data_IF_037921616960
#
_entry.id   IF_037921616960
#
_cell.length_a   1.000
_cell.length_b   1.000
_cell.length_c   1.000
_cell.angle_alpha   90.00
_cell.angle_beta   90.00
_cell.angle_gamma   90.00
#
_symmetry.space_group_name_H-M   'P 1'
#
loop_
_entity.id
_entity.type
_entity.pdbx_description
1 polymer ?
#
# COMPACT_ATOMS: atom_id res chain seq x y z
N UNK A 1 84.53 -31.81 3.05
CA UNK A 1 83.58 -32.30 2.61
C UNK A 1 82.30 -32.26 3.28
N UNK A 2 82.07 -32.76 4.83
CA UNK A 2 80.87 -33.19 5.00
C UNK A 2 80.33 -31.88 5.90
N UNK A 3 80.44 -30.67 5.93
CA UNK A 3 79.87 -29.38 6.25
C UNK A 3 79.04 -28.92 5.35
N UNK A 4 79.37 -28.91 3.78
CA UNK A 4 78.32 -28.64 3.07
C UNK A 4 76.94 -29.12 2.92
N UNK A 5 77.23 -30.04 3.21
CA UNK A 5 76.01 -30.95 3.04
C UNK A 5 74.39 -30.82 4.13
N UNK A 6 74.95 -30.46 5.35
CA UNK A 6 74.48 -30.33 6.54
C UNK A 6 73.72 -28.80 6.09
N UNK A 7 74.43 -27.97 5.69
CA UNK A 7 73.72 -26.73 5.51
C UNK A 7 72.84 -26.57 4.48
N UNK A 8 73.05 -27.96 3.25
CA UNK A 8 71.95 -27.74 2.31
C UNK A 8 70.89 -29.10 2.66
N UNK A 9 70.74 -29.82 3.38
CA UNK A 9 69.77 -30.53 4.32
C UNK A 9 69.15 -29.37 4.93
N UNK A 10 69.64 -28.57 5.51
CA UNK A 10 68.38 -27.81 6.75
C UNK A 10 68.11 -26.68 5.49
N UNK A 11 68.80 -26.20 5.08
CA UNK A 11 67.81 -25.26 3.68
C UNK A 11 66.84 -25.99 3.41
N UNK A 12 67.51 -27.29 2.63
CA UNK A 12 65.85 -28.28 2.24
C UNK A 12 64.89 -28.46 2.98
N UNK A 13 64.93 -28.58 4.51
CA UNK A 13 64.37 -29.24 5.37
C UNK A 13 63.13 -27.69 6.10
N UNK A 14 63.54 -26.38 5.82
CA UNK A 14 62.82 -25.10 6.46
C UNK A 14 62.18 -25.03 5.36
N UNK A 15 62.12 -25.25 3.61
CA UNK A 15 61.79 -24.68 3.08
C UNK A 15 60.18 -26.14 2.74
N UNK A 16 59.97 -27.01 3.37
CA UNK A 16 59.65 -28.17 3.84
C UNK A 16 58.37 -27.86 4.94
N UNK A 17 58.42 -26.73 5.66
CA UNK A 17 58.00 -26.77 6.74
C UNK A 17 57.29 -25.57 7.13
N UNK A 18 57.33 -24.44 5.98
CA UNK A 18 55.68 -23.56 5.80
C UNK A 18 54.40 -23.97 4.75
N UNK A 19 53.65 -24.28 5.67
CA UNK A 19 52.39 -24.00 4.98
C UNK A 19 52.27 -23.40 4.83
N UNK A 20 52.14 -23.70 3.12
CA UNK A 20 52.11 -22.08 2.05
C UNK A 20 50.62 -21.70 3.17
N UNK A 21 51.07 -20.47 3.47
CA UNK A 21 49.34 -19.40 4.13
C UNK A 21 48.96 -19.39 2.65
N UNK A 22 47.64 -20.10 2.48
CA UNK A 22 46.65 -19.84 1.35
C UNK A 22 46.36 -19.04 2.21
N UNK A 23 46.28 -17.83 1.60
CA UNK A 23 45.48 -16.35 1.87
C UNK A 23 44.25 -16.54 1.41
N UNK A 24 43.31 -16.32 2.30
CA UNK A 24 42.02 -16.38 1.98
C UNK A 24 41.43 -15.61 0.91
N UNK A 25 41.27 -16.03 -0.74
CA UNK A 25 40.71 -14.54 -1.29
C UNK A 25 39.27 -14.13 -0.71
N UNK A 26 39.82 -12.98 -1.25
CA UNK A 26 38.70 -11.65 -0.72
C UNK A 26 37.16 -11.97 -1.37
N UNK A 27 36.33 -11.88 -0.40
CA UNK A 27 35.00 -12.16 -0.65
C UNK A 27 34.07 -11.03 0.15
N UNK A 28 33.23 -10.81 -0.37
CA UNK A 28 31.92 -9.56 0.09
C UNK A 28 30.98 -10.69 0.54
N UNK A 29 30.22 -10.18 1.37
CA UNK A 29 28.54 -10.21 1.80
C UNK A 29 28.18 -9.20 2.02
N UNK A 30 26.48 -9.33 1.39
CA UNK A 30 25.66 -8.26 1.59
C UNK A 30 24.53 -8.86 2.58
N UNK A 31 23.83 -7.36 3.13
CA UNK A 31 22.58 -7.22 4.26
C UNK A 31 21.96 -6.37 3.97
N UNK A 32 20.69 -6.23 4.06
CA UNK A 32 19.59 -5.34 4.05
C UNK A 32 18.94 -5.13 4.90
N UNK A 33 18.66 -3.39 5.18
CA UNK A 33 18.31 -3.58 6.39
C UNK A 33 16.54 -3.04 6.39
N UNK A 34 15.38 -3.64 7.01
CA UNK A 34 14.17 -3.80 6.75
C UNK A 34 13.82 -2.38 6.57
N UNK A 35 12.60 -2.26 5.23
CA UNK A 35 11.69 -1.17 4.77
C UNK A 35 10.39 -1.33 5.22
N UNK A 36 9.63 -0.81 6.03
CA UNK A 36 8.43 -0.70 6.18
C UNK A 36 7.59 -0.65 4.98
N UNK A 37 5.85 -0.48 5.45
CA UNK A 37 4.90 -0.74 4.50
C UNK A 37 5.28 0.95 4.30
N UNK A 38 4.96 2.09 3.21
CA UNK A 38 4.48 2.99 2.66
C UNK A 38 3.57 3.75 2.30
N UNK A 39 2.28 4.51 1.76
CA UNK A 39 1.90 4.90 1.14
C UNK A 39 2.40 5.33 0.24
N UNK A 40 1.36 5.11 -1.38
CA UNK A 40 1.42 6.13 -2.77
C UNK A 40 2.52 7.68 -2.52
N UNK A 41 3.49 7.85 -3.10
CA UNK A 41 3.79 9.24 -3.65
C UNK A 41 4.77 9.72 -1.71
N UNK A 42 4.77 8.24 -0.81
CA UNK A 42 5.65 8.46 0.64
C UNK A 42 7.33 7.86 -0.07
N UNK A 43 8.14 8.13 0.61
CA UNK A 43 8.79 7.55 0.55
C UNK A 43 9.88 6.75 2.10
N UNK A 44 10.84 5.79 1.89
CA UNK A 44 11.42 4.96 3.13
C UNK A 44 12.65 4.85 2.67
N UNK A 45 13.73 4.73 3.64
CA UNK A 45 15.40 4.81 3.32
C UNK A 45 15.80 3.16 3.32
N UNK A 46 16.10 2.47 2.07
CA UNK A 46 16.73 1.38 2.11
C UNK A 46 18.25 1.06 2.68
N UNK A 47 18.18 0.18 4.08
CA UNK A 47 19.99 0.28 4.06
C UNK A 47 20.49 -0.80 3.21
N UNK A 48 22.13 -0.74 2.74
CA UNK A 48 22.37 -2.56 2.58
C UNK A 48 23.74 -1.99 2.95
N UNK A 49 24.09 -3.26 3.26
CA UNK A 49 25.44 -3.37 4.28
C UNK A 49 26.23 -4.20 3.56
N UNK A 50 27.33 -3.95 3.15
CA UNK A 50 28.55 -4.70 2.77
C UNK A 50 29.65 -4.83 2.96
N UNK A 51 30.12 -6.39 3.48
CA UNK A 51 31.07 -6.42 4.05
C UNK A 51 32.40 -7.20 3.57
N UNK A 52 33.61 -7.49 3.65
CA UNK A 52 34.46 -7.98 3.18
C UNK A 52 35.30 -8.47 4.22
N UNK A 53 35.93 -10.26 3.61
CA UNK A 53 36.35 -11.24 4.22
C UNK A 53 37.55 -11.77 3.74
N UNK A 54 38.20 -12.69 4.67
CA UNK A 54 39.77 -13.16 3.72
C UNK A 54 40.51 -12.22 3.51
N UNK A 55 40.40 -11.76 2.56
CA UNK A 55 41.07 -10.23 1.86
C UNK A 55 40.88 -9.13 1.33
N UNK A 56 41.46 -7.99 0.74
CA UNK A 56 40.94 -7.00 0.53
C UNK A 56 39.82 -6.87 -0.64
N UNK A 57 39.30 -6.30 -0.80
CA UNK A 57 38.07 -5.63 -2.05
C UNK A 57 38.48 -4.89 -2.04
N UNK A 58 38.92 -4.49 -3.50
CA UNK A 58 39.25 -2.95 -4.26
C UNK A 58 37.86 -2.92 -5.00
N UNK A 59 37.28 -1.70 -5.40
CA UNK A 59 36.76 -1.27 -6.02
C UNK A 59 34.87 -1.45 -5.70
N UNK A 60 35.07 -1.81 -4.87
CA UNK A 60 33.27 -2.55 -4.14
C UNK A 60 32.18 -1.72 -4.64
N UNK A 61 31.10 -2.02 -5.11
CA UNK A 61 30.34 -1.56 -5.55
C UNK A 61 28.99 -1.42 -5.18
N UNK A 62 27.91 -1.21 -4.30
CA UNK A 62 26.58 -1.53 -4.42
C UNK A 62 25.60 -0.55 -5.42
N UNK A 63 25.11 -1.72 -6.32
CA UNK A 63 23.49 -1.35 -6.32
C UNK A 63 22.12 -1.21 -6.42
N UNK A 64 21.39 -0.73 -6.88
CA UNK A 64 19.77 -0.82 -6.99
C UNK A 64 18.86 -1.14 -7.93
N UNK A 65 18.74 -2.13 -7.79
CA UNK A 65 17.78 -2.36 -9.04
C UNK A 65 16.08 -1.99 -8.80
N UNK A 66 15.14 -1.18 -9.34
CA UNK A 66 13.73 -0.61 -8.93
C UNK A 66 12.98 -1.19 -10.21
N UNK A 67 11.68 -2.27 -9.95
CA UNK A 67 10.67 -2.56 -10.20
C UNK A 67 10.08 -1.24 -10.65
N UNK A 68 9.19 -1.28 -11.92
CA UNK A 68 8.64 -0.32 -12.35
C UNK A 68 7.15 0.02 -11.19
N UNK A 69 7.22 1.35 -11.45
CA UNK A 69 6.07 1.47 -9.76
C UNK A 69 6.78 2.33 -8.57
N UNK A 70 8.41 2.11 -8.56
CA UNK A 70 9.61 2.26 -7.68
C UNK A 70 10.35 3.75 -7.97
N UNK A 71 10.49 4.52 -7.48
CA UNK A 71 11.63 5.14 -7.79
C UNK A 71 12.68 5.81 -6.78
N UNK A 72 13.88 6.02 -6.78
CA UNK A 72 14.82 6.44 -5.86
C UNK A 72 15.14 7.73 -6.59
N UNK A 73 15.48 9.31 -5.24
CA UNK A 73 16.26 10.76 -5.54
C UNK A 73 17.60 10.33 -6.16
N UNK A 74 18.16 9.02 -5.16
CA UNK A 74 19.52 8.65 -5.32
C UNK A 74 19.98 8.50 -6.39
N UNK A 75 21.60 8.20 -6.47
CA UNK A 75 22.35 6.82 -7.38
C UNK A 75 21.69 5.67 -7.05
N UNK A 76 21.21 5.16 -8.52
CA UNK A 76 21.68 3.51 -8.52
C UNK A 76 22.39 2.77 -8.19
N UNK A 77 23.57 2.94 -8.29
CA UNK A 77 24.40 2.71 -8.07
C UNK A 77 25.96 3.72 -7.33
N UNK A 78 26.13 2.93 -6.22
CA UNK A 78 26.88 3.71 -5.00
C UNK A 78 28.46 3.20 -4.91
N UNK A 79 29.53 3.89 -5.00
CA UNK A 79 31.15 3.21 -4.61
C UNK A 79 30.96 3.91 -3.40
N UNK A 80 31.71 1.97 -3.23
CA UNK A 80 32.26 1.89 -1.39
C UNK A 80 33.64 1.99 -1.50
N UNK A 81 34.53 1.93 -2.12
CA UNK A 81 36.21 1.78 -2.79
C UNK A 81 36.38 0.51 -2.43
N UNK A 82 37.65 0.46 -1.23
CA UNK A 82 38.35 -0.20 -1.12
C UNK A 82 38.06 -0.87 -0.17
N UNK A 83 37.32 -2.33 0.78
CA UNK A 83 36.67 -2.87 1.81
C UNK A 83 38.32 -3.85 2.31
N UNK A 84 38.88 -3.72 3.47
CA UNK A 84 39.87 -4.74 3.56
C UNK A 84 38.87 -5.81 4.54
N UNK A 85 39.84 -7.01 4.78
CA UNK A 85 39.02 -7.84 5.73
C UNK A 85 38.43 -8.01 6.83
N UNK A 86 38.00 -8.54 7.14
CA UNK A 86 36.71 -7.41 8.22
C UNK A 86 35.89 -5.91 8.22
N UNK A 87 36.47 -5.33 7.44
CA UNK A 87 35.34 -3.88 7.36
C UNK A 87 34.36 -4.23 6.61
N UNK A 88 33.30 -3.14 6.78
CA UNK A 88 32.45 -3.30 6.39
C UNK A 88 31.82 -1.78 5.90
N UNK A 89 30.62 -1.06 4.91
CA UNK A 89 29.97 0.19 4.35
C UNK A 89 29.06 -0.28 4.39
N UNK A 90 27.59 0.74 4.85
CA UNK A 90 26.89 0.75 4.60
C UNK A 90 26.35 2.03 3.47
N UNK A 91 25.70 1.97 2.58
CA UNK A 91 24.86 2.98 1.68
C UNK A 91 23.24 2.66 1.85
N UNK A 92 22.67 4.04 1.57
CA UNK A 92 21.20 3.87 1.81
C UNK A 92 20.50 4.75 0.21
N UNK A 93 19.65 4.20 0.42
CA UNK A 93 18.67 4.51 -0.88
C UNK A 93 16.89 5.18 -0.29
N UNK A 94 16.52 6.30 -0.78
CA UNK A 94 15.74 6.45 -0.77
C UNK A 94 14.25 6.64 -1.97
N UNK A 95 14.23 5.18 -0.94
CA UNK A 95 13.19 4.77 -2.26
C UNK A 95 11.66 5.18 -2.06
N UNK A 96 11.35 5.66 -3.32
CA UNK A 96 9.51 6.28 -3.18
C UNK A 96 8.72 5.32 -3.90
N UNK A 97 7.68 5.23 -3.13
CA UNK A 97 6.35 4.06 -3.71
C UNK A 97 5.20 4.80 -4.99
N UNK A 98 5.44 5.21 -6.00
CA UNK A 98 4.58 5.64 -7.10
C UNK A 98 3.23 4.95 -7.33
N UNK A 99 3.40 3.43 -7.26
CA UNK A 99 1.83 3.10 -7.19
C UNK A 99 1.94 2.14 -6.53
N UNK A 100 0.74 1.61 -6.02
CA UNK A 100 0.40 0.78 -4.90
C UNK A 100 0.59 -0.75 -5.13
N UNK A 101 1.17 -1.56 -4.47
CA UNK A 101 1.93 -3.10 -4.83
C UNK A 101 2.97 -3.60 -3.76
N UNK A 102 2.73 -4.80 -4.06
CA UNK A 102 4.36 -5.64 -3.33
C UNK A 102 5.44 -5.24 -3.99
N UNK A 103 6.42 -4.98 -4.11
CA UNK A 103 7.61 -4.61 -4.92
C UNK A 103 8.54 -5.73 -4.28
N UNK A 104 9.83 -6.41 -5.06
CA UNK A 104 10.92 -6.74 -4.34
C UNK A 104 12.02 -6.17 -4.93
N UNK A 105 12.76 -5.34 -4.44
CA UNK A 105 13.95 -4.62 -4.73
C UNK A 105 15.37 -5.51 -4.61
N UNK A 106 15.67 -5.51 -5.17
CA UNK A 106 16.98 -5.90 -5.63
C UNK A 106 18.32 -5.31 -5.73
N UNK A 107 19.82 -5.48 -4.26
CA UNK A 107 20.49 -4.82 -4.24
C UNK A 107 21.74 -5.85 -4.87
N UNK A 108 22.30 -5.81 -5.96
CA UNK A 108 23.93 -6.39 -6.09
C UNK A 108 25.10 -5.41 -5.12
N UNK A 109 25.65 -6.06 -5.42
CA UNK A 109 27.48 -5.98 -4.66
C UNK A 109 28.70 -6.67 -5.35
N UNK A 110 29.46 -5.86 -6.10
CA UNK A 110 30.38 -6.18 -6.45
C UNK A 110 31.81 -5.60 -6.43
N UNK A 111 32.73 -6.40 -6.58
CA UNK A 111 34.40 -5.99 -6.14
C UNK A 111 34.77 -6.49 -7.23
N UNK A 112 36.29 -5.95 -7.40
CA UNK A 112 37.63 -6.68 -8.57
C UNK A 112 37.87 -8.07 -7.51
N UNK A 113 37.86 -8.88 -8.46
CA UNK A 113 37.62 -10.66 -8.12
C UNK A 113 37.04 -11.14 -7.22
N UNK A 114 36.02 -10.53 -6.89
CA UNK A 114 34.88 -10.98 -5.92
C UNK A 114 33.87 -11.38 -6.90
N UNK A 115 33.12 -12.57 -6.10
CA UNK A 115 31.90 -13.16 -6.30
C UNK A 115 30.84 -11.83 -6.33
N UNK A 116 29.95 -11.89 -7.07
CA UNK A 116 29.19 -10.66 -7.31
C UNK A 116 27.98 -11.32 -5.89
N UNK A 117 27.23 -10.65 -5.15
CA UNK A 117 26.19 -10.97 -3.89
C UNK A 117 25.51 -10.12 -4.37
N UNK A 118 24.06 -11.03 -4.39
CA UNK A 118 22.48 -10.02 -4.13
C UNK A 118 22.01 -10.82 -3.45
N UNK A 119 20.76 -9.36 -2.95
CA UNK A 119 20.26 -9.73 -1.76
C UNK A 119 18.93 -8.97 -2.48
N UNK A 120 17.52 -9.23 -1.21
CA UNK A 120 16.34 -8.78 -2.24
C UNK A 120 15.89 -8.34 -1.03
N UNK A 121 14.81 -7.02 -0.94
CA UNK A 121 14.11 -6.50 0.16
C UNK A 121 12.78 -6.26 -0.15
N UNK A 122 11.76 -6.64 0.58
CA UNK A 122 9.92 -6.51 0.45
C UNK A 122 9.88 -4.92 0.66
N UNK A 123 9.17 -4.35 -0.31
CA UNK A 123 8.39 -3.13 0.02
C UNK A 123 6.93 -2.99 -0.48
N UNK A 124 5.88 -2.93 0.76
CA UNK A 124 4.74 -2.59 0.43
C UNK A 124 4.07 -1.23 0.16
N UNK A 125 3.71 -1.09 -0.95
CA UNK A 125 3.17 0.37 -1.23
C UNK A 125 1.72 0.51 -0.94
N UNK A 126 1.15 1.34 0.06
CA UNK A 126 -0.51 1.16 0.29
C UNK A 126 -1.29 1.77 -0.86
N UNK A 127 -2.21 1.51 -1.38
CA UNK A 127 -3.12 2.34 -1.79
C UNK A 127 -3.51 3.40 -0.89
N UNK A 128 -4.19 4.73 -1.45
CA UNK A 128 -4.33 5.70 -0.26
C UNK A 128 -5.90 5.00 0.08
N UNK A 129 -6.38 5.47 0.85
CA UNK A 129 -8.03 5.26 1.65
C UNK A 129 -8.74 5.50 0.85
N UNK A 130 -9.97 4.93 0.46
CA UNK A 130 -11.00 4.94 -0.45
C UNK A 130 -12.25 4.92 0.22
N UNK A 131 -13.38 6.14 0.78
CA UNK A 131 -14.62 5.99 1.72
C UNK A 131 -15.67 6.47 0.77
N UNK A 132 -16.09 4.66 0.65
CA UNK A 132 -17.42 5.08 0.50
C UNK A 132 -18.38 4.59 1.38
N UNK A 133 -19.92 5.46 0.98
CA UNK A 133 -21.28 5.08 1.51
C UNK A 133 -21.88 3.38 0.75
N UNK A 134 -22.18 2.81 1.52
CA UNK A 134 -22.21 1.39 1.08
C UNK A 134 -23.51 0.98 1.47
N UNK A 135 -24.30 1.83 2.34
CA UNK A 135 -25.93 1.20 2.45
C UNK A 135 -26.04 2.53 3.30
N UNK A 136 -27.65 3.13 2.80
CA UNK A 136 -28.32 4.00 3.54
C UNK A 136 -29.34 3.22 3.71
N UNK A 137 -29.67 3.46 4.80
CA UNK A 137 -31.18 3.32 5.63
C UNK A 137 -31.56 4.98 5.67
N UNK A 138 -32.67 5.12 4.82
CA UNK A 138 -33.40 6.33 4.85
C UNK A 138 -34.16 6.37 5.62
N UNK A 139 -34.41 7.64 6.30
CA UNK A 139 -35.18 8.03 7.51
C UNK A 139 -36.51 8.24 6.81
N UNK A 140 -37.73 7.84 7.50
CA UNK A 140 -39.25 7.98 6.82
C UNK A 140 -39.38 8.98 6.34
N UNK A 141 -40.37 9.22 4.88
CA UNK A 141 -40.26 10.26 4.39
C UNK A 141 -41.70 11.04 4.63
N UNK A 142 -42.36 10.06 6.11
CA UNK A 142 -43.63 10.72 6.29
C UNK A 142 -43.60 10.66 7.59
N UNK A 143 -44.09 11.44 8.52
CA UNK A 143 -43.78 10.63 10.05
C UNK A 143 -45.53 11.14 11.02
N UNK A 144 -46.53 10.62 9.65
CA UNK A 144 -47.90 10.50 10.25
C UNK A 144 -48.19 10.10 11.64
N UNK A 145 -48.24 10.60 12.74
CA UNK A 145 -48.27 10.02 14.27
C UNK A 145 -47.34 9.47 14.22
N UNK A 146 -46.01 9.13 14.14
CA UNK A 146 -45.19 8.91 14.29
C UNK A 146 -43.81 9.55 15.26
N UNK A 147 -43.34 9.25 16.59
CA UNK A 147 -42.82 9.74 17.45
C UNK A 147 -41.14 10.38 16.53
N UNK A 148 -40.61 9.23 15.91
CA UNK A 148 -39.54 9.27 15.90
C UNK A 148 -38.86 8.43 14.43
N UNK A 149 -37.90 9.16 13.80
CA UNK A 149 -37.84 8.00 12.22
C UNK A 149 -36.26 8.12 12.57
N UNK A 150 -35.43 6.83 11.76
CA UNK A 150 -33.50 6.90 11.84
C UNK A 150 -33.61 6.29 10.66
N UNK A 151 -32.22 7.13 11.15
CA UNK A 151 -31.25 7.11 9.49
C UNK A 151 -30.05 6.04 10.03
N UNK A 152 -29.54 5.31 8.66
CA UNK A 152 -28.19 4.91 8.94
C UNK A 152 -27.16 4.82 7.67
N UNK A 153 -26.47 4.89 8.15
CA UNK A 153 -25.21 5.04 7.31
C UNK A 153 -23.71 4.20 7.24
N UNK A 154 -23.62 3.17 6.34
CA UNK A 154 -22.66 2.40 6.59
C UNK A 154 -21.42 2.69 5.66
N UNK A 155 -20.65 2.61 6.08
CA UNK A 155 -19.29 3.53 5.55
C UNK A 155 -18.18 2.06 5.24
N UNK A 156 -17.64 1.98 4.08
CA UNK A 156 -16.28 1.30 3.81
C UNK A 156 -15.29 1.64 3.12
N UNK A 157 -13.87 1.52 3.40
CA UNK A 157 -12.77 1.70 3.36
C UNK A 157 -12.13 0.66 2.52
N UNK A 158 -12.21 1.08 0.98
CA UNK A 158 -12.02 0.16 0.06
C UNK A 158 -10.55 0.08 -0.38
N UNK A 159 -9.43 0.83 0.24
CA UNK A 159 -8.42 1.74 -0.17
C UNK A 159 -7.61 0.76 1.17
N UNK A 160 -6.55 1.22 0.75
CA UNK A 160 -4.76 0.28 1.04
C UNK A 160 -4.22 0.94 2.51
N UNK A 161 -4.81 2.14 2.81
CA UNK A 161 -4.41 2.87 4.11
C UNK A 161 -5.79 3.49 4.97
N UNK A 162 -5.90 3.69 6.18
CA UNK A 162 -6.64 3.94 6.80
C UNK A 162 -7.18 5.85 6.82
N UNK A 163 -8.11 5.98 6.83
CA UNK A 163 -8.81 7.06 6.31
C UNK A 163 -9.68 8.11 7.35
N UNK A 164 -9.87 9.20 7.50
CA UNK A 164 -10.50 9.88 9.22
C UNK A 164 -12.01 10.00 8.13
N UNK A 165 -12.81 9.90 8.84
CA UNK A 165 -14.31 10.20 8.28
C UNK A 165 -15.02 11.14 9.15
N UNK A 166 -15.67 12.30 8.66
CA UNK A 166 -16.60 12.82 9.52
C UNK A 166 -17.64 13.16 8.92
N UNK A 167 -19.13 13.45 9.69
CA UNK A 167 -20.08 13.53 9.45
C UNK A 167 -20.58 14.51 10.25
N UNK A 168 -21.16 15.59 9.43
CA UNK A 168 -21.79 17.03 10.23
C UNK A 168 -23.28 16.68 9.85
N UNK A 169 -24.69 16.62 10.61
CA UNK A 169 -25.79 16.69 10.47
C UNK A 169 -26.33 18.01 10.74
N UNK A 170 -26.80 19.06 9.78
CA UNK A 170 -27.84 19.45 9.83
C UNK A 170 -29.32 19.46 10.02
N UNK A 171 -30.34 19.78 10.79
CA UNK A 171 -31.58 19.87 10.59
C UNK A 171 -32.23 21.74 10.37
N UNK A 172 -32.85 21.16 9.87
CA UNK A 172 -34.42 22.03 9.73
C UNK A 172 -34.80 22.60 10.96
N UNK A 173 -35.80 23.71 11.41
CA UNK A 173 -36.72 24.24 12.47
C UNK A 173 -37.49 22.93 12.92
N UNK A 174 -37.52 22.54 14.00
CA UNK A 174 -38.38 21.67 14.08
C UNK A 174 -38.15 19.79 13.72
N UNK A 175 -36.95 19.82 13.67
CA UNK A 175 -36.40 18.12 13.83
C UNK A 175 -35.36 18.64 14.99
N UNK A 176 -35.15 17.20 15.70
CA UNK A 176 -33.77 17.18 16.95
C UNK A 176 -33.85 16.16 16.83
N UNK A 177 -32.62 15.12 17.21
CA UNK A 177 -31.11 14.32 16.76
C UNK A 177 -31.98 13.75 18.49
N UNK A 178 -32.89 12.59 18.70
CA UNK A 178 -33.02 12.03 20.04
C UNK A 178 -32.06 11.11 20.52
N UNK A 179 -31.31 9.91 19.14
CA UNK A 179 -29.87 9.43 19.48
C UNK A 179 -29.47 9.75 18.38
N UNK A 180 -27.72 9.54 18.21
CA UNK A 180 -26.51 9.82 17.84
C UNK A 180 -26.16 11.55 18.03
N UNK A 181 -24.66 11.26 17.64
CA UNK A 181 -24.13 12.89 17.85
C UNK A 181 -24.70 13.73 16.12
N UNK A 182 -25.00 14.41 16.53
CA UNK A 182 -24.51 15.45 15.35
C UNK A 182 -23.27 16.16 14.06
N UNK A 183 -22.34 15.74 15.20
CA UNK A 183 -21.10 15.95 14.30
C UNK A 183 -20.22 14.24 14.95
N UNK A 184 -20.08 13.53 14.30
CA UNK A 184 -18.60 12.39 14.29
C UNK A 184 -17.56 12.08 13.59
N UNK A 185 -16.37 11.69 13.95
CA UNK A 185 -15.25 11.55 13.27
C UNK A 185 -14.79 10.11 13.93
N UNK A 186 -14.21 9.23 13.32
CA UNK A 186 -13.67 8.35 13.02
C UNK A 186 -12.56 7.66 12.19
N UNK A 187 -11.76 7.03 12.78
CA UNK A 187 -11.07 6.30 11.78
C UNK A 187 -11.54 5.35 11.24
N UNK A 188 -11.24 4.15 9.86
CA UNK A 188 -11.67 3.40 9.19
C UNK A 188 -10.55 2.57 8.49
N UNK A 189 -9.69 1.90 8.87
CA UNK A 189 -8.70 0.77 8.53
C UNK A 189 -9.15 0.54 7.48
N UNK A 190 -8.24 0.39 6.14
CA UNK A 190 -7.84 -0.41 5.01
C UNK A 190 -9.22 -1.86 5.53
N UNK A 191 -10.05 -2.12 4.24
CA UNK A 191 -10.30 -2.47 4.57
C UNK A 191 -12.18 -3.19 5.49
N UNK A 192 -11.97 -2.10 6.42
CA UNK A 192 -12.63 -2.11 7.33
C UNK A 192 -14.16 -1.91 6.71
N UNK A 193 -15.63 -1.84 7.70
CA UNK A 193 -16.60 -1.10 7.14
C UNK A 193 -17.18 -1.08 8.78
N UNK A 194 -17.67 0.42 8.84
CA UNK A 194 -18.80 0.76 10.14
C UNK A 194 -20.43 1.26 9.77
N UNK A 195 -21.08 1.31 11.09
CA UNK A 195 -22.04 2.04 10.55
C UNK A 195 -22.62 3.16 11.54
N UNK A 196 -22.86 4.37 11.26
CA UNK A 196 -23.14 5.07 11.89
C UNK A 196 -25.34 5.62 11.87
N UNK A 197 -25.94 5.46 13.51
CA UNK A 197 -27.17 5.83 13.13
C UNK A 197 -27.31 7.13 13.98
N UNK A 198 -28.72 7.40 13.78
CA UNK A 198 -29.16 8.60 14.42
C UNK A 198 -30.80 8.36 14.08
N UNK A 199 -31.07 9.18 15.41
CA UNK A 199 -33.06 8.95 15.61
C UNK A 199 -33.06 10.02 15.49
N UNK A 200 -34.40 10.81 14.85
CA UNK A 200 -34.60 11.88 15.07
C UNK A 200 -36.11 12.11 15.38
N UNK A 201 -36.97 13.30 16.12
CA UNK A 201 -37.73 13.60 16.07
C UNK A 201 -38.61 14.57 15.44
N UNK A 202 -39.72 14.88 15.13
CA UNK A 202 -40.14 16.09 14.47
C UNK A 202 -41.04 16.47 15.60
N UNK A 203 -41.27 18.13 14.96
CA UNK A 203 -42.36 18.56 16.42
C UNK A 203 -43.02 19.94 14.54
N UNK A 204 -44.39 19.18 15.05
CA UNK A 204 -45.49 20.14 14.14
C UNK A 204 -45.33 19.15 12.76
N UNK A 205 -46.19 20.36 11.58
CA UNK A 205 -46.81 19.33 10.63
C UNK A 205 -46.17 20.06 9.22
N UNK A 206 -45.25 20.79 9.33
CA UNK A 206 -44.62 21.58 8.16
C UNK A 206 -43.56 20.68 7.55
N UNK A 207 -43.51 20.50 5.83
CA UNK A 207 -41.74 19.93 5.73
C UNK A 207 -40.77 20.19 5.98
N UNK A 208 -39.80 19.00 6.34
CA UNK A 208 -38.31 19.37 7.10
C UNK A 208 -37.53 18.65 6.70
N UNK A 209 -36.26 18.97 6.55
CA UNK A 209 -35.05 18.53 5.69
C UNK A 209 -34.02 18.15 6.57
N UNK A 210 -33.53 16.70 6.54
CA UNK A 210 -32.08 16.48 7.18
C UNK A 210 -31.12 16.59 6.56
N UNK A 211 -29.85 17.46 6.34
CA UNK A 211 -28.22 17.49 5.69
C UNK A 211 -27.72 16.22 6.25
N UNK A 212 -26.87 16.01 5.56
CA UNK A 212 -25.55 15.08 5.78
C UNK A 212 -24.34 15.57 4.59
N UNK A 213 -23.70 16.09 5.85
CA UNK A 213 -22.11 16.74 5.10
C UNK A 213 -21.31 15.25 5.35
N UNK A 214 -20.41 14.59 4.32
CA UNK A 214 -19.17 13.30 4.82
C UNK A 214 -18.28 14.16 4.15
N UNK A 215 -17.22 14.07 5.05
CA UNK A 215 -15.93 14.35 4.47
C UNK A 215 -14.75 13.35 4.59
N UNK A 216 -14.09 12.75 4.32
CA UNK A 216 -13.15 12.50 4.95
C UNK A 216 -11.62 12.52 4.45
N UNK A 217 -10.71 12.25 5.23
CA UNK A 217 -9.05 12.40 4.52
C UNK A 217 -8.50 11.82 3.61
N UNK A 218 -9.03 10.83 3.12
CA UNK A 218 -8.54 10.11 1.89
C UNK A 218 -9.10 10.44 0.06
N UNK A 219 -10.38 10.87 0.23
CA UNK A 219 -11.70 11.29 -0.43
C UNK A 219 -12.55 11.80 0.13
N UNK A 220 -13.54 12.64 -1.16
CA UNK A 220 -14.78 13.52 -0.85
C UNK A 220 -15.78 13.02 -1.00
N UNK A 221 -16.25 11.58 -0.03
CA UNK A 221 -17.90 10.89 -0.25
C UNK A 221 -18.86 11.85 -0.37
N UNK A 222 -19.70 11.38 -1.36
CA UNK A 222 -21.00 12.87 -1.98
C UNK A 222 -21.75 13.33 -0.16
N UNK A 223 -21.73 14.29 -0.21
CA UNK A 223 -23.03 14.71 0.90
C UNK A 223 -24.28 13.93 0.50
N UNK A 224 -25.36 13.98 1.64
CA UNK A 224 -26.65 13.35 1.50
C UNK A 224 -27.88 14.73 1.83
N UNK A 225 -28.79 14.82 1.04
CA UNK A 225 -29.84 15.39 1.90
C UNK A 225 -31.24 14.45 1.43
N UNK A 226 -32.26 14.52 3.06
CA UNK A 226 -33.56 13.69 2.88
C UNK A 226 -34.50 14.83 3.54
N UNK A 227 -35.84 14.98 2.48
CA UNK A 227 -37.07 15.87 3.37
C UNK A 227 -38.23 14.85 3.85
N UNK A 228 -38.13 14.83 4.71
CA UNK A 228 -39.75 14.31 5.76
C UNK A 228 -40.84 15.60 5.57
N UNK A 229 -41.65 15.22 5.54
CA UNK A 229 -43.22 15.64 5.21
C UNK A 229 -44.24 14.94 6.29
N UNK A 230 -45.38 15.62 6.81
CA UNK A 230 -46.49 15.01 7.62
C UNK A 230 -47.43 15.08 6.68
N UNK A 231 -48.13 13.93 6.47
CA UNK A 231 -49.09 13.51 5.18
C UNK A 231 -50.68 13.71 6.02
N UNK A 232 -51.08 14.87 5.83
CA UNK A 232 -52.47 15.13 5.73
C UNK A 232 -53.45 14.75 4.58
N UNK A 233 -52.39 14.61 3.50
CA UNK A 233 -52.88 14.84 2.08
C UNK A 233 -52.02 13.48 1.72
N UNK A 234 -52.56 12.37 0.82
CA UNK A 234 -51.97 11.62 -0.28
C UNK A 234 -51.58 12.31 -1.46
N UNK A 235 -50.16 12.21 -1.68
CA UNK A 235 -49.44 12.45 -3.07
C UNK A 235 -48.31 12.12 -3.15
N UNK A 236 -48.39 11.40 -4.39
CA UNK A 236 -47.26 10.35 -4.53
C UNK A 236 -45.94 11.63 -5.30
N UNK A 237 -45.49 12.08 -4.32
CA UNK A 237 -44.25 12.89 -5.26
C UNK A 237 -42.70 11.96 -5.20
N UNK A 238 -42.14 11.94 -6.15
CA UNK A 238 -41.08 11.59 -7.08
C UNK A 238 -40.04 11.93 -6.00
N UNK A 239 -39.21 11.49 -5.44
CA UNK A 239 -38.13 11.41 -4.69
C UNK A 239 -36.67 12.14 -5.75
N UNK A 240 -36.08 13.31 -5.97
CA UNK A 240 -35.29 13.42 -6.81
C UNK A 240 -33.56 13.76 -5.96
N UNK A 241 -32.36 12.45 -5.91
CA UNK A 241 -31.79 12.37 -5.04
C UNK A 241 -30.77 13.96 -5.96
N UNK A 242 -30.64 15.27 -5.01
CA UNK A 242 -29.87 16.13 -5.36
C UNK A 242 -28.20 15.98 -5.24
N UNK A 243 -27.60 15.81 -5.22
CA UNK A 243 -25.89 15.63 -5.09
C UNK A 243 -25.50 17.26 -5.19
N UNK A 244 -25.87 17.87 -4.12
CA UNK A 244 -25.25 19.23 -3.86
C UNK A 244 -24.04 20.10 -3.02
N UNK A 245 -22.73 19.92 -4.21
CA UNK A 245 -20.92 20.26 -3.78
C UNK A 245 -21.59 21.48 -3.05
N UNK A 246 -21.61 21.56 -1.58
CA UNK A 246 -21.26 23.35 -1.24
C UNK A 246 -19.97 23.79 -0.52
N UNK A 247 -19.29 24.48 -1.16
CA UNK A 247 -18.01 25.63 -0.37
C UNK A 247 -18.76 26.37 0.66
N UNK A 248 -18.25 26.62 1.84
CA UNK A 248 -18.76 27.47 2.30
C UNK A 248 -17.38 28.46 2.72
N UNK A 249 -18.26 29.73 2.39
CA UNK A 249 -17.41 31.53 2.55
C UNK A 249 -17.67 32.32 3.66
N UNK A 250 -16.49 32.89 4.47
CA UNK A 250 -17.03 33.71 5.85
C UNK A 250 -16.12 34.60 5.19
N UNK A 251 -16.77 35.51 5.63
CA UNK A 251 -16.89 37.00 5.03
C UNK A 251 -16.37 37.96 6.47
N UNK A 252 -15.15 39.08 6.06
CA UNK A 252 -14.87 39.87 6.73
C UNK A 252 -13.65 41.16 6.46
N UNK A 253 -13.67 41.93 5.62
CA UNK A 253 -13.54 43.66 5.83
C UNK A 253 -12.04 43.36 6.90
N UNK A 254 -11.20 44.31 6.16
CA UNK A 254 -11.38 46.13 5.24
C UNK A 254 -9.67 46.45 4.95
N UNK A 255 -9.74 47.37 3.74
CA UNK A 255 -8.84 48.66 3.24
C UNK A 255 -7.29 49.06 3.82
N UNK A 256 -6.37 49.27 2.96
CA UNK A 256 -5.63 50.25 2.73
C UNK A 256 -4.42 50.00 1.90
N UNK A 257 -4.39 50.99 0.79
CA UNK A 257 -3.63 51.27 -0.12
C UNK A 257 -1.80 51.41 0.17
N UNK A 258 -1.11 51.34 -0.93
CA UNK A 258 -1.24 51.92 -2.10
C UNK A 258 0.52 51.13 -2.75
N UNK A 259 0.89 50.93 -3.82
CA UNK A 259 2.12 50.06 -4.60
C UNK A 259 3.13 50.36 -4.87
N UNK A 260 4.17 49.45 -4.98
CA UNK A 260 5.60 49.29 -5.39
C UNK A 260 6.03 48.38 -5.77
N UNK A 261 6.20 47.47 -6.84
CA UNK A 261 7.06 46.36 -8.40
C UNK A 261 7.88 45.39 -7.69
N UNK A 262 7.81 44.06 -8.41
CA UNK A 262 8.61 43.51 -8.65
C UNK A 262 9.55 42.21 -7.94
N UNK A 263 9.32 41.31 -8.71
CA UNK A 263 8.88 40.22 -9.85
C UNK A 263 8.52 38.67 -9.56
N UNK A 264 7.81 38.43 -9.77
CA UNK A 264 7.47 36.32 -10.17
C UNK A 264 8.40 35.70 -9.36
N UNK A 265 7.60 34.81 -8.58
CA UNK A 265 7.35 33.23 -7.99
C UNK A 265 6.21 32.91 -7.97
N UNK A 266 6.12 31.63 -9.03
CA UNK A 266 4.68 30.83 -9.57
C UNK A 266 4.69 30.22 -8.37
N UNK A 267 3.44 30.43 -7.32
CA UNK A 267 2.80 30.16 -6.41
C UNK A 267 1.37 29.58 -7.15
N UNK A 268 0.10 28.65 -6.22
CA UNK A 268 -0.42 27.87 -7.48
C UNK A 268 -1.47 28.48 -7.78
N UNK A 269 -2.32 28.69 -8.73
CA UNK A 269 -3.59 29.50 -9.51
C UNK A 269 -4.79 29.00 -8.47
N UNK A 270 -4.69 30.28 -8.31
CA UNK A 270 -6.68 30.51 -7.16
C UNK A 270 -7.28 29.86 -8.67
N UNK A 271 -8.79 29.37 -7.64
CA UNK A 271 -9.48 28.64 -8.43
C UNK A 271 -10.58 29.94 -9.09
N UNK A 272 -10.23 30.37 -10.49
CA UNK A 272 -10.92 31.13 -11.26
C UNK A 272 -12.15 30.63 -11.17
N UNK A 273 -13.43 30.96 -10.57
CA UNK A 273 -14.90 30.69 -11.10
C UNK A 273 -15.21 31.73 -12.09
N UNK A 274 -14.56 31.80 -12.76
CA UNK A 274 -14.92 32.66 -14.17
C UNK A 274 -13.63 32.02 -15.10
N UNK A 275 -13.63 31.29 -16.36
CA UNK A 275 -12.72 30.43 -16.95
C UNK A 275 -12.91 31.45 -18.46
N UNK A 276 -11.64 31.34 -19.15
CA UNK A 276 -11.61 32.11 -20.46
C UNK A 276 -12.58 30.71 -21.48
N UNK A 277 -12.82 31.79 -22.06
CA UNK A 277 -14.08 31.08 -23.36
C UNK A 277 -12.97 30.37 -24.01
N UNK A 278 -12.84 28.89 -24.64
CA UNK A 278 -12.26 28.01 -25.32
C UNK A 278 -11.08 27.33 -24.07
N UNK A 279 -11.24 27.51 -22.85
CA UNK A 279 -10.70 26.58 -21.82
C UNK A 279 -10.79 25.75 -21.10
N UNK A 280 -10.02 24.44 -21.09
CA UNK A 280 -10.28 23.23 -21.02
C UNK A 280 -10.02 22.86 -19.38
N UNK A 281 -10.48 21.82 -18.75
CA UNK A 281 -10.58 21.55 -17.55
C UNK A 281 -10.76 20.16 -17.06
N UNK A 282 -9.74 19.28 -16.31
CA UNK A 282 -10.40 17.88 -15.80
C UNK A 282 -11.65 17.93 -14.93
N UNK A 283 -13.01 16.89 -15.36
CA UNK A 283 -14.02 17.11 -14.50
C UNK A 283 -14.26 15.22 -14.60
N UNK A 284 -15.20 15.34 -12.93
CA UNK A 284 -15.84 13.99 -13.13
C UNK A 284 -17.11 13.93 -13.72
N UNK A 285 -17.09 12.67 -14.74
CA UNK A 285 -18.94 12.59 -15.13
C UNK A 285 -19.84 12.20 -14.44
N UNK A 286 -19.36 11.77 -13.47
CA UNK A 286 -20.36 10.72 -12.72
C UNK A 286 -20.43 9.30 -12.99
N UNK A 287 -19.85 9.01 -14.45
CA UNK A 287 -20.03 7.85 -15.06
C UNK A 287 -18.65 6.54 -14.23
N UNK A 288 -19.22 5.49 -14.25
CA UNK A 288 -17.99 4.18 -13.69
C UNK A 288 -16.89 4.14 -14.66
N UNK A 289 -16.10 3.11 -13.94
CA UNK A 289 -14.50 2.67 -15.06
C UNK A 289 -13.86 3.86 -15.67
N UNK A 290 -13.70 3.55 -17.14
CA UNK A 290 -12.76 4.46 -17.87
C UNK A 290 -13.88 5.69 -18.21
N UNK A 291 -14.95 5.41 -18.33
CA UNK A 291 -15.95 6.90 -18.45
C UNK A 291 -16.12 7.83 -17.22
N UNK A 292 -15.15 8.06 -15.97
CA UNK A 292 -15.36 8.58 -14.92
C UNK A 292 -14.71 10.29 -15.60
N UNK A 293 -13.49 9.95 -16.29
CA UNK A 293 -12.56 11.09 -16.41
C UNK A 293 -13.29 11.88 -18.06
N UNK A 294 -13.86 13.08 -17.26
CA UNK A 294 -14.11 13.66 -18.59
C UNK A 294 -13.31 15.13 -18.44
N UNK A 295 -13.85 16.29 -19.36
CA UNK A 295 -13.14 17.06 -19.71
C UNK A 295 -14.43 18.62 -20.05
N UNK A 296 -14.57 19.07 -19.22
CA UNK A 296 -15.36 20.63 -19.81
C UNK A 296 -14.56 21.84 -20.20
N UNK A 297 -14.93 22.20 -21.76
CA UNK A 297 -14.63 23.53 -21.88
C UNK A 297 -15.58 24.82 -21.55
N UNK A 298 -14.84 25.76 -21.06
CA UNK A 298 -15.36 27.31 -20.88
C UNK A 298 -16.09 27.28 -22.09
N UNK A 299 -17.48 28.18 -21.97
CA UNK A 299 -17.96 28.79 -22.76
C UNK A 299 -18.70 30.53 -22.21
N UNK A 300 -18.27 31.33 -22.70
CA UNK A 300 -18.81 32.67 -21.63
C UNK A 300 -18.46 32.89 -20.92
N UNK A 301 -17.39 32.57 -20.20
CA UNK A 301 -17.49 33.00 -19.19
C UNK A 301 -17.20 31.53 -17.69
N UNK A 302 -17.99 30.57 -18.25
CA UNK A 302 -18.69 29.36 -17.67
C UNK A 302 -18.12 28.30 -18.31
N UNK A 303 -18.05 27.31 -17.51
CA UNK A 303 -17.62 25.63 -16.86
C UNK A 303 -18.53 25.15 -17.92
N UNK A 304 -18.85 24.41 -19.28
CA UNK A 304 -20.00 23.60 -20.21
C UNK A 304 -19.93 22.42 -19.16
N UNK A 305 -20.55 21.43 -19.55
CA UNK A 305 -21.10 20.01 -19.50
C UNK A 305 -19.77 19.54 -19.16
N UNK A 306 -19.52 18.41 -18.33
CA UNK A 306 -18.54 17.52 -18.28
C UNK A 306 -18.81 16.24 -19.43
N UNK A 307 -17.61 16.55 -20.18
CA UNK A 307 -18.06 15.41 -21.78
C UNK A 307 -16.62 14.72 -20.94
N UNK A 308 -17.39 12.81 -21.21
CA UNK A 308 -16.42 11.81 -21.04
C UNK A 308 -14.82 11.79 -21.61
N UNK A 309 -14.36 11.74 -21.63
CA UNK A 309 -12.74 11.68 -22.11
C UNK A 309 -12.88 10.18 -23.16
N UNK A 310 -13.52 9.26 -22.10
CA UNK A 310 -13.42 7.78 -22.56
C UNK A 310 -14.74 7.31 -22.95
N UNK A 311 -15.65 6.86 -24.53
CA UNK A 311 -16.62 6.01 -24.35
C UNK A 311 -16.45 4.78 -23.48
N UNK A 312 -17.58 4.40 -23.18
CA UNK A 312 -18.09 2.38 -23.01
C UNK A 312 -17.79 2.01 -24.27
N UNK A 313 -16.76 1.29 -24.05
CA UNK A 313 -16.26 0.81 -25.24
C UNK A 313 -16.72 -1.36 -24.72
N UNK A 314 -16.18 -2.36 -25.67
CA UNK A 314 -16.53 -3.54 -25.07
C UNK A 314 -15.49 -3.95 -23.61
N UNK A 315 -15.80 -5.26 -23.43
CA UNK A 315 -14.49 -5.19 -21.73
C UNK A 315 -13.57 -6.01 -22.47
N UNK A 316 -12.29 -5.48 -22.07
CA UNK A 316 -11.28 -6.78 -22.33
C UNK A 316 -10.82 -7.06 -20.92
N UNK A 317 -11.13 -8.54 -21.26
CA UNK A 317 -10.88 -9.91 -20.41
C UNK A 317 -9.72 -10.08 -20.48
N UNK A 318 -8.40 -9.19 -20.51
CA UNK A 318 -6.99 -8.96 -20.15
C UNK A 318 -6.61 -8.29 -19.30
N UNK A 319 -7.50 -6.75 -19.19
CA UNK A 319 -7.51 -5.88 -19.02
C UNK A 319 -8.07 -5.56 -17.15
N UNK A 320 -7.11 -4.51 -16.61
CA UNK A 320 -7.56 -4.08 -15.42
C UNK A 320 -8.69 -2.91 -14.73
N UNK A 321 -9.37 -2.90 -16.00
CA UNK A 321 -10.17 -1.57 -15.82
C UNK A 321 -11.62 -2.04 -16.68
N UNK A 322 -12.35 -0.74 -16.18
CA UNK A 322 -13.87 -1.20 -16.41
C UNK A 322 -14.07 -0.13 -17.64
N UNK A 323 -13.74 -1.64 -18.82
CA UNK A 323 -13.80 0.02 -20.57
C UNK A 323 -15.21 -0.30 -20.69
N UNK A 324 -16.24 -0.85 -20.55
CA UNK A 324 -17.77 -0.82 -20.75
C UNK A 324 -18.67 0.01 -19.51
N UNK A 325 -17.71 0.36 -18.45
CA UNK A 325 -18.34 1.51 -17.60
C UNK A 325 -20.00 0.89 -16.68
N UNK A 326 -19.40 -0.45 -16.71
CA UNK A 326 -20.87 -1.07 -15.71
C UNK A 326 -20.62 -0.97 -14.43
N UNK A 327 -19.14 -0.45 -13.55
CA UNK A 327 -18.93 -0.54 -12.32
C UNK A 327 -17.85 -1.72 -11.98
N UNK A 328 -17.68 -2.85 -12.97
CA UNK A 328 -16.50 -4.12 -12.51
C UNK A 328 -15.55 -4.10 -13.67
N UNK A 329 -14.73 -4.33 -12.67
CA UNK A 329 -13.29 -4.93 -13.78
C UNK A 329 -13.55 -5.22 -14.56
N UNK A 330 -12.95 -5.17 -16.00
CA UNK A 330 -13.29 -6.45 -17.27
C UNK A 330 -12.84 -7.77 -16.79
N UNK A 331 -12.01 -8.20 -16.41
CA UNK A 331 -11.14 -9.35 -15.89
C UNK A 331 -12.31 -9.87 -14.86
N UNK A 332 -12.86 -9.30 -14.17
CA UNK A 332 -13.93 -10.59 -13.77
C UNK A 332 -15.09 -10.68 -13.93
N UNK A 333 -15.14 -9.98 -14.96
CA UNK A 333 -17.24 -10.09 -15.53
C UNK A 333 -17.18 -11.19 -16.31
N UNK A 334 -18.58 -11.98 -16.18
CA UNK A 334 -19.05 -12.97 -16.88
C UNK A 334 -18.89 -12.82 -18.04
N UNK A 335 -18.03 -14.68 -18.58
CA UNK A 335 -17.79 -13.97 -19.76
C UNK A 335 -16.09 -13.94 -20.21
N UNK A 336 -15.50 -13.37 -19.25
CA UNK A 336 -14.15 -13.10 -19.27
C UNK A 336 -12.92 -14.36 -18.51
N UNK A 337 -13.63 -15.30 -17.79
CA UNK A 337 -13.43 -16.61 -17.29
C UNK A 337 -13.37 -17.53 -18.55
N UNK A 338 -12.99 -17.48 -19.46
CA UNK A 338 -12.39 -18.80 -20.02
C UNK A 338 -11.92 -19.91 -19.22
N UNK A 339 -13.03 -20.14 -18.53
CA UNK A 339 -12.55 -21.70 -18.18
C UNK A 339 -12.52 -22.74 -19.11
N UNK A 340 -11.01 -22.67 -19.50
CA UNK A 340 -10.51 -24.15 -19.46
C UNK A 340 -10.39 -24.96 -18.70
N UNK A 341 -11.70 -25.60 -18.36
CA UNK A 341 -11.97 -26.86 -17.54
C UNK A 341 -13.53 -26.67 -16.92
N UNK A 342 -14.13 -27.93 -18.05
CA UNK A 342 -15.49 -27.92 -17.70
C UNK A 342 -16.61 -27.55 -18.41
N UNK A 343 -16.89 -27.31 -19.32
CA UNK A 343 -18.18 -27.54 -19.72
C UNK A 343 -17.83 -28.67 -20.38
N UNK A 344 -18.95 -29.34 -19.91
CA UNK A 344 -19.44 -30.75 -20.43
C UNK A 344 -21.14 -30.42 -20.77
N UNK A 345 -21.44 -30.10 -21.16
CA UNK A 345 -23.15 -29.95 -21.70
C UNK A 345 -23.49 -31.42 -21.86
N UNK A 346 -24.15 -31.94 -21.03
CA UNK A 346 -24.67 -33.27 -21.55
C UNK A 346 -24.40 -34.62 -20.86
N UNK A 347 -25.24 -34.62 -19.70
CA UNK A 347 -25.83 -36.39 -19.43
C UNK A 347 -26.68 -36.08 -18.34
N UNK A 348 -28.16 -36.41 -18.62
CA UNK A 348 -29.35 -36.79 -17.80
C UNK A 348 -29.08 -37.93 -17.44
N UNK A 349 -28.93 -38.27 -16.04
CA UNK A 349 -29.34 -39.51 -15.53
C UNK A 349 -30.22 -39.40 -14.14
N UNK A 350 -31.30 -39.42 -13.91
CA UNK A 350 -32.44 -39.58 -12.77
C UNK A 350 -32.54 -40.31 -11.81
N UNK A 351 -32.72 -40.02 -10.51
CA UNK A 351 -33.40 -41.17 -9.86
C UNK A 351 -32.37 -41.63 -8.72
N UNK A 352 -33.21 -41.17 -7.02
CA UNK A 352 -33.06 -42.01 -5.87
C UNK A 352 -32.23 -42.31 -5.09
N UNK A 353 -32.56 -42.15 -3.81
CA UNK A 353 -31.50 -42.15 -2.40
C UNK A 353 -31.13 -43.46 -1.62
N UNK A 354 -30.48 -43.65 -1.24
CA UNK A 354 -30.01 -44.30 0.42
C UNK A 354 -29.06 -44.29 0.42
N UNK A 355 -28.60 -43.96 1.78
CA UNK A 355 -28.28 -44.77 2.94
C UNK A 355 -26.89 -45.01 3.65
N UNK A 356 -26.24 -44.62 4.80
CA UNK A 356 -25.36 -44.25 4.67
C UNK A 356 -24.22 -45.76 5.63
N UNK A 357 -23.12 -45.65 5.38
CA UNK A 357 -22.16 -46.51 6.43
C UNK A 357 -21.33 -46.96 4.91
N UNK A 358 -20.18 -46.25 5.60
CA UNK A 358 -18.73 -47.08 5.79
C UNK A 358 -17.46 -46.44 6.02
N UNK A 359 -16.88 -46.71 7.13
CA UNK A 359 -15.95 -46.12 7.75
C UNK A 359 -14.09 -46.71 7.51
N UNK A 360 -13.59 -46.10 6.79
CA UNK A 360 -12.27 -46.34 5.98
C UNK A 360 -11.45 -45.43 6.99
N UNK A 361 -10.80 -45.95 8.04
CA UNK A 361 -9.45 -45.47 8.41
C UNK A 361 -7.93 -45.61 7.72
N UNK A 362 -7.86 -44.58 7.16
CA UNK A 362 -6.60 -44.14 6.84
C UNK A 362 -5.74 -43.73 7.82
N UNK A 363 -4.96 -44.49 8.84
CA UNK A 363 -3.92 -43.85 9.85
C UNK A 363 -2.47 -43.85 8.59
N UNK A 364 -1.90 -42.49 8.87
CA UNK A 364 -0.38 -42.24 8.50
C UNK A 364 -0.34 -41.44 9.32
N UNK A 365 0.22 -41.96 10.55
CA UNK A 365 0.85 -40.63 11.49
C UNK A 365 2.36 -40.64 11.20
N UNK A 366 2.59 -39.04 10.51
CA UNK A 366 4.41 -38.79 10.29
C UNK A 366 4.53 -37.91 11.51
N UNK A 367 4.45 -38.72 12.89
CA UNK A 367 4.94 -37.63 13.89
C UNK A 367 6.03 -38.44 14.32
N UNK A 368 6.99 -38.87 13.67
CA UNK A 368 8.40 -39.13 14.40
C UNK A 368 9.65 -39.15 13.16
N UNK A 369 10.10 -37.61 12.71
CA UNK A 369 11.21 -37.25 12.00
C UNK A 369 11.47 -35.73 12.42
N UNK A 370 11.37 -35.49 13.32
CA UNK A 370 11.81 -33.86 13.76
C UNK A 370 12.52 -34.15 14.68
N UNK A 371 13.42 -34.85 15.89
CA UNK A 371 14.03 -34.33 16.75
C UNK A 371 15.34 -35.43 17.13
N UNK A 372 16.06 -35.49 15.78
CA UNK A 372 17.15 -35.99 16.11
C UNK A 372 18.50 -35.07 15.42
N UNK A 373 18.39 -33.86 14.87
CA UNK A 373 18.81 -32.85 13.68
C UNK A 373 19.54 -31.36 14.92
N UNK A 374 18.99 -31.42 15.69
CA UNK A 374 19.07 -30.80 16.62
C UNK A 374 19.98 -30.86 17.92
N UNK A 375 20.33 -31.85 18.19
CA UNK A 375 21.42 -32.37 19.24
C UNK A 375 22.83 -32.53 18.68
N UNK A 376 22.96 -32.51 17.93
CA UNK A 376 24.49 -32.78 17.03
C UNK A 376 25.23 -31.37 16.73
N UNK A 377 24.97 -30.24 17.01
CA UNK A 377 25.31 -29.01 16.72
C UNK A 377 25.83 -28.29 17.70
N UNK A 378 24.84 -28.26 19.23
CA UNK A 378 26.13 -28.38 20.60
C UNK A 378 27.12 -28.72 21.29
N UNK A 379 27.29 -30.40 20.48
CA UNK A 379 28.15 -30.82 21.22
C UNK A 379 29.69 -31.02 20.60
N UNK A 380 29.76 -30.30 18.92
CA UNK A 380 31.04 -29.84 18.10
C UNK A 380 31.31 -28.45 18.89
N UNK A 381 30.23 -27.78 19.23
CA UNK A 381 31.28 -26.25 19.68
C UNK A 381 31.93 -25.93 20.19
N UNK A 382 31.53 -27.62 21.94
CA UNK A 382 32.48 -27.38 22.90
C UNK A 382 33.74 -28.06 23.14
N UNK A 383 34.06 -28.80 22.08
CA UNK A 383 34.94 -29.58 21.66
C UNK A 383 36.40 -28.88 21.42
N UNK A 384 35.97 -27.71 20.62
CA UNK A 384 36.91 -26.54 19.97
C UNK A 384 37.93 -25.52 20.76
N UNK A 385 36.98 -25.47 21.88
CA UNK A 385 37.60 -24.26 22.86
C UNK A 385 38.27 -25.21 23.87
N UNK A 386 38.21 -26.67 24.35
CA UNK A 386 38.82 -26.82 24.78
C UNK A 386 40.52 -26.99 24.09
N UNK A 387 41.01 -27.55 23.50
CA UNK A 387 41.94 -27.24 22.31
C UNK A 387 42.77 -26.44 22.32
N UNK A 388 42.10 -25.20 21.43
CA UNK A 388 43.05 -24.12 21.71
C UNK A 388 43.44 -23.80 23.56
N UNK A 389 42.75 -23.59 24.01
CA UNK A 389 42.93 -23.18 25.86
C UNK A 389 44.01 -24.19 26.07
N UNK A 390 44.11 -25.47 25.57
CA UNK A 390 45.62 -26.20 26.39
C UNK A 390 46.72 -25.77 25.49
N UNK A 391 46.81 -25.74 23.76
CA UNK A 391 48.01 -24.51 23.01
C UNK A 391 48.10 -23.77 24.11
N UNK A 392 47.24 -22.53 24.21
CA UNK A 392 48.06 -21.53 24.35
C UNK A 392 49.03 -21.56 25.92
N UNK A 393 48.26 -22.79 26.66
CA UNK A 393 49.01 -22.78 28.09
C UNK A 393 49.74 -23.45 27.95
N UNK A 394 50.38 -24.53 27.29
CA UNK A 394 51.33 -24.97 26.65
C UNK A 394 52.79 -24.32 26.26
N UNK A 395 52.46 -23.09 25.22
CA UNK A 395 52.92 -22.10 24.64
C UNK A 395 53.59 -21.12 25.25
N UNK A 396 53.28 -20.64 26.23
CA UNK A 396 53.45 -19.19 26.91
C UNK A 396 54.17 -19.57 27.90
N UNK A 397 54.47 -20.82 28.66
CA UNK A 397 55.19 -21.47 29.84
C UNK A 397 56.58 -21.98 29.41
N UNK A 398 56.96 -21.19 28.08
CA UNK A 398 58.37 -21.32 27.77
C UNK A 398 59.38 -20.58 27.59
N UNK A 399 59.16 -19.35 27.50
CA UNK A 399 59.68 -18.12 27.76
C UNK A 399 59.78 -16.99 29.06
N UNK A 400 60.20 -17.59 30.03
CA UNK A 400 61.37 -16.84 30.99
C UNK A 400 61.59 -17.93 31.61
#
# INVERSE_FOLDING_TARGET
>A
MAHNTILKALTALFALLLPGMAFAAGSLTLSLGSVGPISVGASDSLAATVSASGDTVANVQLSVTLPTGLSTSDATTQSVGSLNSGQSSTKYWNITGNSADTYTITVTATGTSATTQTSNATLTVNSPGSISVTEVTQPASDMNGAGSTTMTLSFSNSGGSSATVTTNITLSSGLSITSGNASTSFDLNAGQSTSQSWTFSKTGTTSQTISVAITSTANNPSDLSYTITDSTAATTTTTTTTTTTTTTATTGTTSGNTPTATPKSETPAETQTTCKTGETKKCETGLKGVCAAGTQTCTNGTWGTCTQNTKAGAKDCSGALDNDCNGKVDAVELGCTSNAANDVSGQQVTGGPQGPGDKQKVGLDLGAIALAVVGIIIVGAVAAAAAGAIYYFLFHKKLF
#
